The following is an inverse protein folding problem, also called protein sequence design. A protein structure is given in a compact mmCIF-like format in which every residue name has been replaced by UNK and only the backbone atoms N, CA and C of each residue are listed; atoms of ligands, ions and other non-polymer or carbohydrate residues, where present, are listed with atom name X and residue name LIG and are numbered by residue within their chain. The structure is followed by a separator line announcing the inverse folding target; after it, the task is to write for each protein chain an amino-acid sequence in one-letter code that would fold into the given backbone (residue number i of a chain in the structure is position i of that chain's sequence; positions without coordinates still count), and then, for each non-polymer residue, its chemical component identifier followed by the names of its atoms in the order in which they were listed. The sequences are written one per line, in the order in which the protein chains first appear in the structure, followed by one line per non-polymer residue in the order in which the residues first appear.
data_IF_066117150873
#
_entry.id   IF_066117150873
#
_cell.length_a   1.000
_cell.length_b   1.000
_cell.length_c   1.000
_cell.angle_alpha   90.00
_cell.angle_beta   90.00
_cell.angle_gamma   90.00
#
_symmetry.space_group_name_H-M   'P 1'
#
loop_
_entity.id
_entity.type
_entity.pdbx_description
1 polymer ?
#
# COMPACT_ATOMS: atom_id res chain seq x y z
N UNK A 1 -35.17 -32.66 -24.38
CA UNK A 1 -33.58 -32.65 -24.60
C UNK A 1 -33.34 -30.91 -25.13
N UNK A 2 -33.71 -30.08 -23.62
CA UNK A 2 -33.00 -28.48 -24.33
C UNK A 2 -31.84 -28.69 -24.73
N UNK A 3 -31.62 -28.34 -26.02
CA UNK A 3 -30.49 -27.69 -26.46
C UNK A 3 -29.99 -26.50 -25.81
N UNK A 4 -28.72 -27.02 -25.57
CA UNK A 4 -28.12 -26.05 -25.14
C UNK A 4 -27.69 -24.95 -26.31
N UNK A 5 -27.42 -23.18 -26.38
CA UNK A 5 -26.86 -23.01 -27.19
C UNK A 5 -26.05 -22.76 -27.36
N UNK A 6 -25.77 -22.40 -28.73
CA UNK A 6 -24.51 -22.67 -29.71
C UNK A 6 -23.83 -21.25 -28.92
N UNK A 7 -22.23 -22.03 -28.90
CA UNK A 7 -21.63 -21.00 -28.48
C UNK A 7 -21.02 -20.20 -29.86
N UNK A 8 -21.59 -18.75 -30.01
CA UNK A 8 -21.38 -17.94 -30.86
C UNK A 8 -20.16 -17.37 -30.61
N UNK A 9 -18.77 -17.14 -31.42
CA UNK A 9 -17.63 -16.83 -31.30
C UNK A 9 -17.79 -15.92 -31.21
N UNK A 10 -17.79 -15.22 -29.48
CA UNK A 10 -17.83 -13.46 -29.14
C UNK A 10 -16.22 -13.27 -29.07
N UNK A 11 -15.87 -12.92 -30.57
CA UNK A 11 -14.58 -12.08 -30.25
C UNK A 11 -14.40 -10.76 -29.39
N UNK A 12 -14.10 -11.23 -28.58
CA UNK A 12 -13.95 -10.02 -27.46
C UNK A 12 -12.46 -9.25 -27.69
N UNK A 13 -12.50 -7.97 -28.03
CA UNK A 13 -11.58 -7.51 -28.44
C UNK A 13 -11.18 -6.46 -27.03
N UNK A 14 -9.99 -7.07 -26.22
CA UNK A 14 -9.57 -6.30 -25.06
C UNK A 14 -9.07 -4.60 -25.51
N UNK A 15 -10.05 -3.56 -25.09
CA UNK A 15 -9.44 -2.57 -24.93
C UNK A 15 -7.99 -2.47 -24.91
N UNK A 16 -7.46 -1.39 -25.86
CA UNK A 16 -6.10 -0.93 -25.61
C UNK A 16 -5.95 0.03 -25.07
N UNK A 17 -4.65 0.17 -24.12
CA UNK A 17 -5.14 1.63 -23.08
C UNK A 17 -3.36 2.01 -23.26
N UNK A 18 -3.73 3.47 -23.75
CA UNK A 18 -2.01 3.96 -24.54
C UNK A 18 -1.20 3.29 -22.91
N UNK A 19 -0.02 3.53 -22.37
CA UNK A 19 0.38 3.31 -21.25
C UNK A 19 1.83 4.19 -21.34
N UNK A 20 1.84 5.59 -20.66
CA UNK A 20 2.81 6.24 -20.60
C UNK A 20 3.98 5.73 -19.69
N UNK A 21 5.63 5.52 -20.02
CA UNK A 21 6.53 4.96 -19.08
C UNK A 21 7.44 5.60 -18.72
N UNK A 22 7.98 6.44 -17.85
CA UNK A 22 8.51 7.72 -17.39
C UNK A 22 9.48 6.63 -16.20
N UNK A 23 10.76 7.11 -16.25
CA UNK A 23 11.89 6.88 -15.13
C UNK A 23 11.95 8.40 -14.47
N UNK A 24 11.84 8.35 -13.25
CA UNK A 24 12.33 9.01 -12.46
C UNK A 24 14.08 9.61 -12.36
N UNK A 25 14.56 10.63 -12.18
CA UNK A 25 15.85 10.70 -11.98
C UNK A 25 16.62 9.74 -10.82
N UNK A 26 15.95 9.36 -9.63
CA UNK A 26 16.07 8.23 -9.06
C UNK A 26 16.18 7.14 -9.14
N UNK A 27 15.59 6.74 -10.95
CA UNK A 27 15.23 5.59 -11.33
C UNK A 27 13.78 4.83 -10.65
N UNK A 28 12.77 5.86 -9.91
CA UNK A 28 11.18 5.03 -9.70
C UNK A 28 11.02 5.48 -11.05
N UNK A 29 9.87 4.25 -11.34
CA UNK A 29 9.28 4.07 -12.16
C UNK A 29 8.12 4.37 -12.27
N UNK A 30 7.41 5.62 -13.40
CA UNK A 30 6.02 5.98 -13.09
C UNK A 30 5.36 5.39 -14.36
N UNK A 31 4.08 4.59 -14.34
CA UNK A 31 3.59 4.29 -15.17
C UNK A 31 2.51 5.15 -15.14
N UNK A 32 1.97 5.52 -16.23
CA UNK A 32 0.80 6.33 -16.32
C UNK A 32 -0.28 5.91 -17.44
N UNK A 33 -1.61 5.86 -17.03
CA UNK A 33 -2.55 5.34 -17.61
C UNK A 33 -3.81 6.29 -17.77
N UNK A 34 -3.86 7.12 -18.64
CA UNK A 34 -4.88 8.77 -18.73
C UNK A 34 -5.92 8.02 -19.50
N UNK A 35 -7.04 8.78 -18.21
CA UNK A 35 -7.97 8.88 -18.76
C UNK A 35 -9.17 9.61 -18.76
N UNK A 36 -9.34 10.45 -20.29
CA UNK A 36 -10.09 11.45 -19.70
C UNK A 36 -11.57 11.87 -19.26
N UNK A 37 -12.15 10.03 -19.33
CA UNK A 37 -13.28 10.25 -18.62
C UNK A 37 -13.77 10.08 -17.25
N UNK A 38 -12.49 9.92 -16.79
CA UNK A 38 -12.96 9.66 -15.17
C UNK A 38 -12.49 11.16 -14.62
N UNK A 39 -13.09 11.20 -13.66
CA UNK A 39 -13.05 12.55 -12.28
C UNK A 39 -12.09 12.30 -11.31
N UNK A 40 -11.40 10.80 -11.28
CA UNK A 40 -11.37 10.23 -10.07
C UNK A 40 -9.77 9.93 -10.74
N UNK A 41 -9.43 10.63 -9.67
CA UNK A 41 -7.36 10.03 -9.89
C UNK A 41 -7.17 8.65 -8.81
N UNK A 42 -6.57 7.65 -9.06
CA UNK A 42 -5.98 6.45 -8.78
C UNK A 42 -4.12 7.07 -8.64
N UNK A 43 -3.99 6.97 -7.79
CA UNK A 43 -2.18 7.01 -7.73
C UNK A 43 -2.01 5.97 -6.48
N UNK A 44 -0.83 5.12 -6.79
CA UNK A 44 -0.64 4.03 -6.13
C UNK A 44 0.84 4.49 -5.82
N UNK A 45 1.72 3.62 -5.01
CA UNK A 45 2.84 3.66 -3.96
C UNK A 45 3.18 1.89 -3.99
N UNK A 46 3.77 1.30 -4.83
CA UNK A 46 4.00 -0.11 -4.75
C UNK A 46 5.56 -0.25 -4.70
N UNK A 47 5.96 -0.70 -2.54
CA UNK A 47 7.01 -1.22 -2.82
C UNK A 47 7.51 -2.62 -2.15
N UNK A 48 8.11 -3.32 -3.41
CA UNK A 48 8.25 -4.65 -4.15
C UNK A 48 8.87 -5.27 -2.30
N UNK A 49 9.38 -4.96 -1.97
CA UNK A 49 9.87 -5.29 -0.49
C UNK A 49 9.56 -5.60 0.88
N UNK A 50 8.63 -4.49 0.67
CA UNK A 50 7.60 -4.42 2.12
C UNK A 50 6.82 -5.06 2.62
N UNK A 51 6.84 -6.18 1.26
CA UNK A 51 5.93 -7.33 2.37
C UNK A 51 6.33 -7.87 3.49
N UNK A 52 5.05 -8.72 4.12
CA UNK A 52 5.24 -10.11 5.60
C UNK A 52 5.98 -10.70 5.32
N UNK A 53 6.65 -11.18 4.39
CA UNK A 53 7.86 -12.23 4.06
C UNK A 53 9.13 -11.65 4.62
N UNK A 54 9.11 -9.94 4.59
CA UNK A 54 10.71 -9.79 5.05
C UNK A 54 10.37 -9.49 7.10
N UNK A 55 9.18 -9.41 7.18
CA UNK A 55 9.19 -8.89 8.80
C UNK A 55 9.84 -9.95 9.97
N UNK A 56 10.36 -8.77 10.76
CA UNK A 56 11.46 -9.40 11.90
C UNK A 56 10.28 -10.06 13.21
N UNK A 57 9.39 -9.20 13.36
CA UNK A 57 7.97 -8.99 14.13
C UNK A 57 6.58 -9.80 13.58
N UNK A 58 5.99 -10.55 13.71
CA UNK A 58 4.89 -10.48 12.99
C UNK A 58 3.95 -9.06 13.34
N UNK A 59 3.23 -8.65 12.26
CA UNK A 59 2.36 -7.66 11.63
C UNK A 59 2.87 -6.52 11.79
N UNK A 60 4.45 -6.27 12.27
CA UNK A 60 5.17 -4.92 11.42
C UNK A 60 5.00 -4.57 10.44
N UNK A 61 4.80 -5.33 9.52
CA UNK A 61 5.06 -5.20 8.06
C UNK A 61 3.27 -4.05 8.04
N UNK A 62 2.17 -4.80 8.33
CA UNK A 62 0.85 -4.67 8.48
C UNK A 62 0.88 -3.07 9.30
N UNK A 63 1.37 -3.19 10.13
CA UNK A 63 1.52 -1.75 11.15
C UNK A 63 1.88 -0.46 10.65
N UNK A 64 3.11 -0.76 9.68
CA UNK A 64 4.50 0.02 8.77
C UNK A 64 3.13 0.62 8.12
N UNK A 65 2.54 0.12 6.81
CA UNK A 65 1.48 0.24 5.96
C UNK A 65 0.26 1.36 6.58
N UNK A 66 -0.29 0.45 7.60
CA UNK A 66 -1.65 1.17 8.76
C UNK A 66 -1.47 2.10 9.17
N UNK A 67 -0.58 2.56 9.65
CA UNK A 67 -0.06 3.73 10.53
C UNK A 67 0.41 4.73 9.76
N UNK A 68 0.64 4.78 8.66
CA UNK A 68 0.89 5.76 7.86
C UNK A 68 -0.25 6.89 7.47
N UNK A 69 -1.30 6.82 8.08
CA UNK A 69 -2.43 7.73 8.21
C UNK A 69 -2.81 8.16 9.54
N UNK A 70 -2.07 7.57 10.34
CA UNK A 70 -1.88 7.99 11.97
C UNK A 70 -1.12 9.20 12.26
N UNK A 71 -1.00 9.80 11.17
CA UNK A 71 0.18 11.30 12.07
C UNK A 71 1.29 10.97 10.82
N UNK A 72 1.63 12.11 10.54
CA UNK A 72 2.17 12.00 9.36
C UNK A 72 3.11 13.76 9.51
N UNK A 73 4.25 14.00 9.18
CA UNK A 73 4.68 15.29 9.59
C UNK A 73 4.42 16.08 10.89
N UNK A 74 3.84 16.77 10.85
CA UNK A 74 3.13 18.04 12.23
C UNK A 74 1.76 17.82 12.17
N UNK A 75 1.09 16.95 11.54
CA UNK A 75 -0.06 16.42 11.65
C UNK A 75 -0.33 15.14 12.25
N UNK A 76 -0.83 15.17 13.37
CA UNK A 76 -1.87 14.31 14.16
C UNK A 76 -2.78 13.80 13.07
N UNK A 77 -3.14 12.02 13.58
CA UNK A 77 -4.04 11.00 13.34
C UNK A 77 -5.50 11.87 12.72
N UNK A 78 -6.14 12.61 13.30
CA UNK A 78 -7.11 13.22 13.44
C UNK A 78 -7.13 14.28 12.44
N UNK A 79 -6.17 14.98 12.23
CA UNK A 79 -6.12 16.14 11.49
C UNK A 79 -5.56 15.77 10.31
N UNK A 80 -5.27 14.66 10.42
CA UNK A 80 -4.94 13.61 8.72
C UNK A 80 -5.95 13.04 8.20
N UNK A 81 -7.00 12.67 9.21
CA UNK A 81 -7.65 11.99 8.63
C UNK A 81 -9.42 13.44 8.57
N UNK A 82 -9.18 14.62 9.06
CA UNK A 82 -9.81 15.65 8.55
C UNK A 82 -9.54 15.98 7.46
N UNK A 83 -8.00 16.51 6.94
CA UNK A 83 -7.74 16.62 5.99
C UNK A 83 -8.41 15.40 4.40
N UNK A 84 -8.39 14.55 4.90
CA UNK A 84 -8.32 13.28 3.82
C UNK A 84 -9.64 13.70 3.53
N UNK A 85 -10.35 13.58 4.67
CA UNK A 85 -11.85 13.85 4.10
C UNK A 85 -12.67 15.24 3.59
N UNK A 86 -11.84 16.09 3.98
CA UNK A 86 -12.09 17.22 3.29
C UNK A 86 -11.94 17.46 1.86
N UNK A 87 -10.74 16.61 1.29
CA UNK A 87 -10.49 16.54 0.34
C UNK A 87 -11.79 15.48 -0.88
N UNK A 88 -12.26 14.91 0.15
CA UNK A 88 -12.94 13.12 -0.27
C UNK A 88 -11.94 12.58 -1.28
N UNK A 89 -11.00 12.43 -0.29
CA UNK A 89 -9.53 11.65 -0.44
C UNK A 89 -9.67 9.90 0.34
N UNK A 90 -9.89 9.08 -0.60
CA UNK A 90 -9.38 7.66 -0.12
C UNK A 90 -8.52 6.73 0.36
N UNK A 91 -8.04 6.36 1.47
CA UNK A 91 -6.07 5.20 0.76
C UNK A 91 -6.42 4.39 1.64
N UNK A 92 -6.16 3.59 0.47
CA UNK A 92 -6.08 2.18 0.76
C UNK A 92 -4.74 1.56 1.21
N UNK A 93 -4.56 0.28 1.56
CA UNK A 93 -3.10 -0.32 2.26
C UNK A 93 -3.28 -1.20 1.70
N UNK A 94 -2.64 -2.27 0.93
CA UNK A 94 -2.49 -3.75 1.14
C UNK A 94 -1.43 -4.20 1.37
N UNK A 95 -1.00 -4.97 2.64
CA UNK A 95 0.48 -5.66 2.31
C UNK A 95 -0.01 -7.24 2.09
N UNK A 96 0.72 -7.54 1.14
CA UNK A 96 0.94 -8.57 0.55
C UNK A 96 1.97 -9.45 1.66
N UNK A 97 2.80 -10.87 0.83
CA UNK A 97 3.37 -11.69 0.97
C UNK A 97 5.01 -10.84 0.88
N UNK A 98 4.99 -10.07 0.20
CA UNK A 98 6.04 -9.75 -0.99
C UNK A 98 6.19 -8.10 -1.39
N UNK A 99 4.74 -7.65 -0.87
CA UNK A 99 4.68 -6.18 -1.73
C UNK A 99 3.98 -5.65 -0.65
N UNK A 100 4.07 -4.28 -0.76
CA UNK A 100 3.08 -3.36 -0.18
C UNK A 100 2.78 -2.47 -1.12
N UNK A 101 1.02 -2.26 -1.31
CA UNK A 101 0.59 -0.92 -1.61
C UNK A 101 -0.26 0.01 -1.13
N UNK A 102 0.41 1.43 -1.36
CA UNK A 102 -0.63 2.53 -0.56
C UNK A 102 -1.12 2.99 -1.99
N UNK A 103 -2.65 3.01 -2.03
CA UNK A 103 -3.22 3.61 -3.03
C UNK A 103 -4.19 4.40 -2.77
N UNK A 104 -3.63 5.68 -3.34
CA UNK A 104 -4.77 7.22 -3.05
C UNK A 104 -5.66 7.37 -4.13
N UNK A 105 -7.38 7.62 -3.78
CA UNK A 105 -8.00 7.85 -4.22
C UNK A 105 -8.45 9.41 -4.25
N UNK A 106 -8.93 10.04 -5.18
CA UNK A 106 -9.40 11.42 -5.09
C UNK A 106 -9.63 11.85 -6.71
N UNK A 107 -10.21 13.04 -5.83
CA UNK A 107 -10.99 13.97 -8.04
C UNK A 107 -10.07 14.95 -8.43
N UNK A 108 -10.03 14.80 -9.42
CA UNK A 108 -8.93 15.18 -10.07
C UNK A 108 -8.73 17.21 -9.92
N UNK A 109 -9.46 17.16 -9.92
CA UNK A 109 -9.83 18.81 -9.28
C UNK A 109 -8.65 19.18 -7.89
N UNK A 110 -9.13 18.27 -6.89
CA UNK A 110 -7.76 18.54 -5.65
C UNK A 110 -6.70 17.88 -5.56
N UNK A 111 -6.15 17.77 -6.85
CA UNK A 111 -4.44 16.74 -7.11
C UNK A 111 -3.67 17.72 -6.82
N UNK A 112 -3.52 18.65 -6.95
CA UNK A 112 -2.33 19.67 -6.56
C UNK A 112 -2.37 20.09 -4.77
N UNK A 113 -3.79 20.15 -4.66
CA UNK A 113 -3.97 20.50 -3.11
C UNK A 113 -3.25 19.09 -2.57
N UNK A 114 -3.80 18.31 -2.46
CA UNK A 114 -3.86 16.89 -1.98
C UNK A 114 -2.35 16.17 -2.14
N UNK A 115 -1.21 16.48 -2.93
CA UNK A 115 0.00 16.10 -3.27
C UNK A 115 0.68 16.44 -2.42
N UNK A 116 0.89 17.31 -1.83
CA UNK A 116 1.70 17.82 -0.35
C UNK A 116 1.40 17.19 0.47
N UNK A 117 -0.09 16.34 0.83
CA UNK A 117 -0.06 15.68 1.70
C UNK A 117 0.29 14.07 1.46
N UNK A 118 -0.03 13.61 0.33
CA UNK A 118 0.31 12.41 -0.22
C UNK A 118 2.34 12.63 0.45
N UNK A 119 2.63 13.29 -0.48
CA UNK A 119 4.31 13.11 -0.06
C UNK A 119 4.74 13.68 1.54
N UNK A 120 3.88 14.04 2.44
CA UNK A 120 3.62 13.85 3.64
C UNK A 120 3.83 12.54 4.55
N UNK A 121 2.47 12.04 3.62
CA UNK A 121 2.07 10.50 4.10
C UNK A 121 2.98 9.69 3.78
N UNK A 122 3.60 9.39 2.93
CA UNK A 122 4.61 8.54 2.55
C UNK A 122 5.68 9.21 2.83
N UNK A 123 6.36 10.04 2.88
CA UNK A 123 7.96 10.59 3.00
C UNK A 123 8.08 10.63 4.94
N UNK A 124 7.15 11.20 5.24
CA UNK A 124 7.41 11.39 7.28
C UNK A 124 6.52 10.75 8.23
N UNK A 125 6.21 9.44 7.63
CA UNK A 125 5.50 8.94 8.83
C UNK A 125 5.85 9.47 10.70
N UNK A 126 4.68 9.72 11.49
CA UNK A 126 5.21 10.34 12.67
C UNK A 126 5.66 8.61 13.66
N UNK A 127 4.71 7.70 13.58
CA UNK A 127 4.72 6.24 14.45
C UNK A 127 4.67 6.71 15.67
N UNK A 128 3.54 7.85 16.18
CA UNK A 128 4.20 8.11 17.78
C UNK A 128 3.60 6.65 18.77
N UNK A 129 3.87 6.88 20.26
CA UNK A 129 4.22 6.10 20.53
C UNK A 129 2.18 5.86 21.20
N UNK A 130 1.32 6.51 21.44
CA UNK A 130 0.25 7.14 21.64
C UNK A 130 -0.45 6.02 20.14
N UNK A 131 -0.70 6.70 19.45
CA UNK A 131 -1.46 6.19 18.06
C UNK A 131 -1.07 4.75 18.01
N UNK A 132 0.22 4.35 18.30
CA UNK A 132 0.44 2.61 18.02
C UNK A 132 0.19 1.86 19.35
N UNK A 133 -0.05 2.34 20.28
CA UNK A 133 -0.69 1.51 21.50
C UNK A 133 -2.61 1.58 20.87
N UNK A 134 -2.93 2.83 20.50
CA UNK A 134 -4.47 3.24 19.97
C UNK A 134 -4.31 1.86 18.87
N UNK A 135 -3.64 1.55 17.67
CA UNK A 135 -3.80 0.66 16.28
C UNK A 135 -3.46 -0.32 17.14
N UNK A 136 -2.15 -1.02 17.96
CA UNK A 136 -2.51 -2.11 18.58
C UNK A 136 -3.58 -2.82 19.06
N UNK A 137 -4.39 -2.13 19.85
CA UNK A 137 -5.52 -2.52 20.74
C UNK A 137 -6.30 -2.81 19.80
N UNK A 138 -6.53 -1.96 18.76
CA UNK A 138 -7.67 -2.07 17.61
C UNK A 138 -7.82 -3.02 17.32
N UNK A 139 -6.21 -3.71 16.64
CA UNK A 139 -6.01 -4.84 16.02
C UNK A 139 -5.97 -5.91 16.47
N UNK A 140 -5.73 -6.09 17.66
CA UNK A 140 -5.78 -7.24 18.81
C UNK A 140 -7.02 -7.59 18.81
N UNK A 141 -8.08 -6.38 18.89
CA UNK A 141 -10.00 -7.32 18.60
C UNK A 141 -10.20 -7.67 17.74
N UNK A 142 -9.63 -6.87 16.39
CA UNK A 142 -10.28 -7.10 15.12
C UNK A 142 -9.59 -8.34 14.16
N UNK A 143 -8.19 -9.18 15.20
CA UNK A 143 -7.73 -10.16 14.77
C UNK A 143 -8.76 -11.47 15.83
N UNK A 144 -8.90 -11.31 16.65
CA UNK A 144 -9.76 -12.38 18.17
C UNK A 144 -11.13 -12.31 16.66
N UNK A 145 -11.84 -11.14 16.62
CA UNK A 145 -12.82 -11.99 15.66
C UNK A 145 -12.98 -12.44 14.53
N UNK A 146 -11.95 -11.84 13.52
CA UNK A 146 -11.19 -12.69 11.94
C UNK A 146 -10.93 -13.71 12.45
N UNK A 147 -10.46 -14.35 13.32
CA UNK A 147 -9.82 -15.86 13.43
C UNK A 147 -10.87 -16.69 13.89
N UNK A 148 -11.69 -16.03 14.31
CA UNK A 148 -13.35 -17.16 14.96
C UNK A 148 -14.15 -17.31 12.90
N UNK A 149 -13.80 -16.93 12.14
CA UNK A 149 -14.37 -16.94 10.97
C UNK A 149 -13.92 -18.44 10.27
N UNK A 150 -14.97 -18.57 9.63
CA UNK A 150 -14.49 -20.60 9.31
C UNK A 150 -13.89 -20.29 8.07
N UNK A 151 -13.81 -19.43 6.98
CA UNK A 151 -12.82 -18.74 5.79
C UNK A 151 -11.44 -18.65 6.01
N UNK A 152 -11.01 -17.55 7.15
CA UNK A 152 -9.62 -17.68 7.67
C UNK A 152 -9.18 -18.66 8.60
N UNK A 153 -10.21 -19.49 9.37
CA UNK A 153 -9.76 -21.38 9.98
C UNK A 153 -8.98 -22.19 8.42
N UNK A 154 -9.85 -22.40 7.33
CA UNK A 154 -9.83 -23.19 6.12
C UNK A 154 -8.47 -22.82 5.54
N UNK A 155 -8.28 -21.04 5.05
CA UNK A 155 -6.87 -20.63 4.86
C UNK A 155 -5.80 -21.36 5.35
N UNK A 156 -6.07 -20.72 7.01
CA UNK A 156 -4.49 -21.05 7.34
C UNK A 156 -4.51 -22.65 7.49
N UNK A 157 -5.32 -23.08 7.57
CA UNK A 157 -5.44 -25.11 7.46
C UNK A 157 -4.66 -25.30 6.06
N UNK A 158 -5.08 -25.08 4.97
CA UNK A 158 -5.00 -24.67 3.46
C UNK A 158 -3.34 -25.00 3.28
N UNK A 159 -2.78 -23.78 3.82
CA UNK A 159 -1.50 -23.11 3.80
C UNK A 159 -0.89 -24.07 4.43
N UNK A 160 -1.25 -24.48 6.01
CA UNK A 160 -0.24 -25.11 6.32
C UNK A 160 -0.06 -26.49 6.32
N UNK A 161 -0.94 -26.92 5.26
CA UNK A 161 -1.15 -28.52 4.44
C UNK A 161 0.39 -28.67 3.16
N UNK A 162 0.00 -27.13 2.76
CA UNK A 162 0.92 -27.23 1.28
C UNK A 162 2.38 -26.76 2.01
N UNK A 163 2.90 -26.04 2.82
CA UNK A 163 3.98 -25.00 3.23
C UNK A 163 4.37 -25.28 4.89
N UNK A 164 5.87 -26.22 4.76
CA UNK A 164 5.91 -26.72 6.04
C UNK A 164 6.34 -25.12 6.69
N UNK A 165 6.28 -25.38 8.41
CA UNK A 165 6.06 -24.20 9.14
C UNK A 165 7.56 -23.65 8.92
N UNK A 166 8.47 -24.32 8.36
CA UNK A 166 9.62 -22.80 8.21
C UNK A 166 9.51 -22.44 6.91
N UNK A 167 8.81 -22.63 6.12
CA UNK A 167 8.50 -21.57 4.93
C UNK A 167 7.36 -20.46 5.80
N UNK A 168 8.04 -18.92 5.07
CA UNK A 168 7.22 -18.28 5.35
C UNK A 168 6.10 -17.53 4.91
N UNK A 169 5.30 -18.66 3.88
CA UNK A 169 3.54 -18.80 3.74
C UNK A 169 3.12 -20.35 4.53
N UNK A 170 3.85 -21.09 5.25
CA UNK A 170 2.96 -21.29 6.37
C UNK A 170 3.12 -20.93 7.71
N UNK A 171 3.77 -19.72 7.85
CA UNK A 171 4.05 -18.60 9.07
C UNK A 171 2.34 -18.05 8.94
N UNK A 172 1.82 -17.99 10.38
CA UNK A 172 0.69 -17.05 10.76
C UNK A 172 1.07 -16.47 12.10
N UNK A 173 0.93 -15.07 12.13
CA UNK A 173 0.69 -14.49 13.70
C UNK A 173 -0.44 -15.10 14.42
N UNK A 174 -0.17 -15.15 15.96
CA UNK A 174 -0.96 -15.18 16.81
C UNK A 174 -1.07 -13.77 17.64
N UNK A 175 -2.15 -14.24 18.69
CA UNK A 175 -2.50 -12.80 19.73
C UNK A 175 -1.52 -12.33 19.66
N UNK A 176 -0.55 -13.32 20.88
CA UNK A 176 0.65 -12.88 21.59
C UNK A 176 1.54 -12.07 21.07
N UNK A 177 1.75 -12.09 19.94
CA UNK A 177 2.46 -11.38 18.87
C UNK A 177 2.51 -9.86 18.32
N UNK A 178 1.18 -9.35 19.22
CA UNK A 178 0.70 -8.21 18.89
C UNK A 178 1.77 -7.97 20.63
N UNK A 179 1.73 -8.36 21.67
CA UNK A 179 2.11 -7.92 22.59
C UNK A 179 3.86 -8.11 22.59
N UNK A 180 4.22 -8.90 21.72
CA UNK A 180 5.97 -8.12 21.67
C UNK A 180 5.94 -7.27 20.24
N UNK A 181 4.94 -6.50 19.54
CA UNK A 181 5.24 -6.04 18.75
C UNK A 181 5.46 -4.56 19.39
N UNK A 182 6.76 -3.80 19.11
CA UNK A 182 6.61 -2.32 19.73
C UNK A 182 6.71 -1.27 18.26
N UNK A 183 6.53 -0.44 18.58
CA UNK A 183 6.64 1.15 17.68
C UNK A 183 7.87 0.87 17.26
N UNK A 184 8.94 0.62 18.06
CA UNK A 184 10.45 0.47 17.40
C UNK A 184 10.18 -0.73 16.21
N UNK A 185 10.09 -1.96 16.67
CA UNK A 185 9.62 -2.58 15.16
C UNK A 185 8.92 -2.11 14.34
N UNK A 186 8.14 -1.37 14.09
CA UNK A 186 7.28 -0.75 12.94
C UNK A 186 8.30 0.55 12.33
N UNK A 187 8.75 1.43 13.03
CA UNK A 187 9.61 2.25 12.94
C UNK A 187 10.55 1.47 11.78
N UNK A 188 11.34 0.74 12.41
CA UNK A 188 12.36 0.14 11.91
C UNK A 188 12.00 -0.56 10.10
N UNK A 189 10.75 -1.46 10.19
CA UNK A 189 10.72 -2.04 9.11
C UNK A 189 10.11 -1.19 7.93
N UNK A 190 9.44 0.30 8.35
CA UNK A 190 9.55 1.07 7.40
C UNK A 190 11.13 1.81 6.98
N UNK A 191 11.66 2.18 7.92
CA UNK A 191 12.75 2.51 7.02
C UNK A 191 13.72 1.55 6.53
N UNK A 192 13.54 0.33 6.36
CA UNK A 192 14.35 -0.87 6.04
C UNK A 192 13.70 -1.12 4.35
N UNK A 193 12.30 -1.18 4.71
CA UNK A 193 11.78 -1.67 3.35
C UNK A 193 10.52 -0.71 2.61
N UNK A 194 10.57 0.51 2.96
CA UNK A 194 10.27 1.96 2.23
C UNK A 194 10.72 2.23 1.13
N UNK A 195 12.13 1.80 0.64
CA UNK A 195 12.92 2.63 -0.35
C UNK A 195 12.09 3.02 -1.50
N UNK A 196 12.57 4.08 -1.91
CA UNK A 196 12.22 4.65 -3.39
C UNK A 196 12.60 3.86 -4.39
N UNK A 197 14.03 3.21 -4.28
CA UNK A 197 14.79 2.59 -5.27
C UNK A 197 14.08 1.26 -5.75
N UNK A 198 13.00 0.92 -5.30
CA UNK A 198 12.13 -0.48 -4.91
C UNK A 198 10.83 0.34 -5.22
N UNK A 199 10.55 1.08 -5.30
CA UNK A 199 9.02 1.89 -5.67
C UNK A 199 8.92 2.28 -6.79
N UNK A 200 7.67 1.51 -7.42
CA UNK A 200 6.51 1.52 -8.00
C UNK A 200 6.11 2.47 -8.10
N UNK A 201 5.60 3.72 -9.37
CA UNK A 201 4.83 4.73 -9.13
C UNK A 201 3.14 4.25 -9.99
N UNK A 202 2.38 4.03 -9.74
CA UNK A 202 1.24 3.94 -10.82
C UNK A 202 0.27 5.19 -10.87
N UNK A 203 -0.11 5.70 -11.86
CA UNK A 203 -1.16 7.16 -11.75
C UNK A 203 -2.24 6.75 -12.86
N UNK A 204 -3.10 6.73 -12.57
CA UNK A 204 -4.47 6.18 -13.75
C UNK A 204 -5.64 7.64 -13.13
N UNK A 205 -6.43 7.65 -13.92
CA UNK A 205 -7.84 8.61 -14.51
C UNK A 205 -6.93 9.96 -15.03
N UNK A 206 -8.04 10.82 -14.71
CA UNK A 206 -7.84 12.42 -15.66
C UNK A 206 -6.70 12.99 -14.79
N UNK A 207 -5.61 13.47 -15.18
CA UNK A 207 -4.46 14.17 -14.64
C UNK A 207 -3.88 15.31 -15.99
N UNK A 208 -3.05 16.53 -15.23
CA UNK A 208 -2.42 17.19 -16.68
C UNK A 208 -1.08 16.89 -16.27
N UNK A 209 -0.62 17.19 -17.33
CA UNK A 209 1.09 17.19 -17.41
C UNK A 209 1.72 17.78 -16.45
N UNK A 210 1.09 18.99 -16.32
CA UNK A 210 1.90 19.84 -14.77
C UNK A 210 1.44 19.07 -13.49
N UNK A 211 1.07 18.27 -13.35
CA UNK A 211 0.53 16.91 -12.10
C UNK A 211 1.92 15.91 -12.05
N UNK A 212 2.03 15.64 -13.25
CA UNK A 212 2.92 14.57 -13.50
C UNK A 212 4.12 15.03 -13.56
N UNK A 213 4.63 16.13 -14.08
CA UNK A 213 5.47 17.19 -13.26
C UNK A 213 5.91 17.26 -11.88
N UNK A 214 4.65 17.98 -11.02
CA UNK A 214 4.94 18.13 -9.94
C UNK A 214 5.35 16.51 -9.54
N UNK A 215 4.63 15.69 -9.54
CA UNK A 215 4.41 14.16 -8.97
C UNK A 215 6.22 13.61 -9.15
N UNK A 216 6.97 13.88 -10.32
CA UNK A 216 8.13 13.53 -10.29
C UNK A 216 9.17 14.76 -9.97
N UNK A 217 8.70 15.56 -9.63
CA UNK A 217 9.30 16.76 -8.47
C UNK A 217 9.83 15.99 -7.73
N UNK A 218 8.60 15.87 -6.62
CA UNK A 218 8.43 15.55 -5.38
C UNK A 218 8.98 14.12 -5.28
N UNK A 219 8.94 13.73 -6.08
CA UNK A 219 9.78 11.97 -5.57
C UNK A 219 10.46 11.43 -6.45
N UNK A 220 11.44 12.42 -7.61
CA UNK A 220 12.14 12.00 -8.49
C UNK A 220 13.42 12.47 -7.89
N UNK A 221 13.37 13.71 -6.33
CA UNK A 221 14.92 14.74 -6.17
C UNK A 221 15.35 13.24 -5.26
N UNK A 222 14.32 12.16 -4.19
CA UNK A 222 14.81 11.65 -3.64
C UNK A 222 15.94 10.81 -3.42
N UNK A 223 17.08 10.97 -2.60
CA UNK A 223 18.45 10.35 -2.55
C UNK A 223 17.62 8.85 -2.41
N UNK A 224 18.42 8.00 -2.74
CA UNK A 224 18.63 6.31 -3.37
C UNK A 224 18.73 6.28 -2.08
N UNK A 225 17.37 5.32 -0.93
CA UNK A 225 18.12 4.98 -0.09
C UNK A 225 19.02 3.91 -0.17
N UNK A 226 19.95 3.53 0.67
CA UNK A 226 20.75 2.34 0.75
C UNK A 226 20.21 1.01 0.73
N UNK A 227 20.00 0.62 -0.57
CA UNK A 227 19.38 -0.17 -1.11
C UNK A 227 20.15 -1.85 -0.79
N UNK A 228 20.29 -3.14 -0.03
CA UNK A 228 20.38 -3.56 0.26
C UNK A 228 21.39 -4.36 -0.77
N UNK A 229 22.70 -4.38 -0.66
CA UNK A 229 23.80 -5.59 -1.38
C UNK A 229 22.72 -6.66 -1.55
N UNK A 230 21.94 -6.82 -3.02
CA UNK A 230 21.45 -8.60 -2.72
C UNK A 230 22.59 -9.36 -3.56
N UNK A 231 23.08 -9.77 -2.58
CA UNK A 231 24.15 -11.07 -3.00
C UNK A 231 23.32 -12.19 -2.42
#
# INVERSE_FOLDING_TARGET
MKKLPLFSDYSFQLPSFDVENLSMSNGIKLNCFPDRDSEVVRLEFMFSDAGSNNQKKFFSASAAANMLTEGSGDLMGVQMADKLDYYAAYVEKTVDRESCSIVFYFLTKYSFDLLPLIEMIIKQPRYSEEEFEIYRNKQKQSFLLNNQKTNMIAYKKFYNSIFPASNPFGKFGKLEDYDCLTRDDVRNFYDEFYSFEDCEISLAGYYSDDFVDKLVEGFGSEERGKGKDRT
#
